data_IF_915854583093
#
_entry.id   IF_915854583093
#
_cell.length_a   1.000
_cell.length_b   1.000
_cell.length_c   1.000
_cell.angle_alpha   90.00
_cell.angle_beta   90.00
_cell.angle_gamma   90.00
#
_symmetry.space_group_name_H-M   'P 1'
#
loop_
_entity.id
_entity.type
_entity.pdbx_description
1 polymer ?
#
# COMPACT_ATOMS: atom_id res chain seq x y z
N UNK A 1 -2.82 8.52 -8.88
CA UNK A 1 -3.91 7.14 -8.30
C UNK A 1 -3.82 6.86 -7.28
N UNK A 2 -4.88 6.67 -6.95
CA UNK A 2 -5.06 5.63 -5.63
C UNK A 2 -5.72 4.44 -5.46
N UNK A 3 -5.01 3.75 -4.51
CA UNK A 3 -4.55 2.65 -4.35
C UNK A 3 -5.37 2.44 -2.90
N UNK A 4 -6.26 1.04 -2.86
CA UNK A 4 -6.44 0.90 -1.26
C UNK A 4 -5.32 -0.33 -1.07
N UNK A 5 -4.82 0.49 0.23
CA UNK A 5 -3.66 -1.16 0.97
C UNK A 5 -3.83 -1.51 2.22
N UNK A 6 -4.27 -2.57 2.71
CA UNK A 6 -3.80 -3.29 3.66
C UNK A 6 -2.95 -3.19 4.62
N UNK A 7 -2.51 -2.51 5.65
CA UNK A 7 -1.44 -2.68 6.40
C UNK A 7 -1.26 -3.89 7.50
N UNK A 8 -0.18 -5.03 7.40
CA UNK A 8 0.33 -5.99 8.54
C UNK A 8 1.37 -5.27 9.21
N UNK A 9 1.63 -4.15 10.31
CA UNK A 9 2.53 -4.04 11.02
C UNK A 9 3.06 -5.51 12.34
N UNK A 10 4.14 -4.65 12.34
CA UNK A 10 4.93 -6.29 13.09
C UNK A 10 4.63 -7.12 11.90
N UNK A 11 5.23 -7.54 10.92
CA UNK A 11 4.99 -8.74 9.94
C UNK A 11 6.48 -9.25 9.53
N UNK A 12 7.28 -8.83 10.28
CA UNK A 12 8.83 -9.69 10.21
C UNK A 12 9.90 -8.50 8.90
N UNK A 13 9.30 -7.98 8.12
CA UNK A 13 10.07 -7.52 6.91
C UNK A 13 9.39 -6.86 5.99
N UNK A 14 9.86 -5.65 5.24
CA UNK A 14 9.40 -4.94 5.09
C UNK A 14 8.81 -5.01 3.21
N UNK A 15 7.55 -5.68 2.90
CA UNK A 15 7.07 -5.92 1.84
C UNK A 15 5.58 -5.49 1.07
N UNK A 16 5.30 -5.29 -0.08
CA UNK A 16 4.15 -5.31 -0.99
C UNK A 16 4.09 -6.86 -1.07
N UNK A 17 2.36 -7.17 -1.27
CA UNK A 17 3.05 -8.99 -1.48
C UNK A 17 1.81 -9.14 -2.62
N UNK A 18 1.17 -8.36 -2.58
CA UNK A 18 0.57 -8.65 -4.22
C UNK A 18 -1.39 -8.37 -4.15
N UNK A 19 -2.03 -8.65 -4.84
CA UNK A 19 -3.87 -8.48 -4.96
C UNK A 19 -4.38 -9.07 -3.69
N UNK A 20 -4.87 -8.78 -3.23
CA UNK A 20 -6.45 -9.73 -2.66
C UNK A 20 -7.15 -8.65 -2.75
N UNK A 21 -8.61 -9.82 -2.60
CA UNK A 21 -9.92 -8.87 -2.66
C UNK A 21 -10.82 -9.18 -1.44
N UNK A 22 -11.52 -7.97 -0.78
CA UNK A 22 -12.11 -8.11 0.67
C UNK A 22 -13.51 -9.12 -0.10
N UNK A 23 -14.72 -8.88 0.79
CA UNK A 23 -15.88 -10.13 1.23
C UNK A 23 -16.65 -9.25 -0.03
N UNK A 24 -16.64 -7.92 -0.47
CA UNK A 24 -17.76 -7.12 -1.86
C UNK A 24 -16.67 -7.41 -3.06
N UNK A 25 -15.82 -8.33 -3.44
CA UNK A 25 -14.66 -8.32 -4.63
C UNK A 25 -14.08 -6.71 -4.51
N UNK A 26 -13.95 -6.19 -4.20
CA UNK A 26 -12.80 -5.29 -3.75
C UNK A 26 -11.57 -5.34 -3.77
N UNK A 27 -10.46 -4.79 -4.65
CA UNK A 27 -9.12 -5.08 -4.44
C UNK A 27 -8.06 -3.96 -3.73
N UNK A 28 -7.64 -5.12 -3.00
CA UNK A 28 -6.06 -4.13 -2.26
C UNK A 28 -5.39 -4.24 -2.40
N UNK A 29 -3.69 -4.10 -2.45
CA UNK A 29 -2.47 -4.71 -2.26
C UNK A 29 -2.40 -4.67 -0.87
N UNK A 30 -1.51 -6.03 0.08
CA UNK A 30 -1.77 -6.43 0.73
C UNK A 30 0.25 -6.10 1.09
N UNK A 31 0.51 -5.15 1.90
CA UNK A 31 1.78 -4.82 2.46
C UNK A 31 1.49 -5.40 4.19
N UNK A 32 3.11 -5.42 4.16
CA UNK A 32 3.46 -5.53 5.66
C UNK A 32 5.16 -4.79 5.90
N UNK A 33 5.06 -4.24 7.12
CA UNK A 33 6.03 -3.45 7.36
C UNK A 33 6.81 -4.58 8.98
N UNK A 34 7.72 -4.66 9.23
CA UNK A 34 8.72 -4.76 10.12
C UNK A 34 8.01 -3.39 11.45
N UNK A 35 7.71 -2.63 11.60
CA UNK A 35 7.37 -1.39 12.14
C UNK A 35 6.34 -1.45 13.21
N UNK A 36 6.25 -1.58 14.29
CA UNK A 36 4.96 -1.56 15.23
C UNK A 36 3.93 -0.62 15.15
N UNK A 37 2.56 -0.72 15.53
CA UNK A 37 1.45 0.31 14.71
C UNK A 37 1.54 1.34 15.95
N UNK A 38 2.68 2.14 16.55
CA UNK A 38 2.73 3.22 17.12
C UNK A 38 3.09 4.30 16.76
N UNK A 39 3.37 5.22 16.92
CA UNK A 39 3.38 6.84 17.09
C UNK A 39 3.52 7.14 15.76
N UNK A 40 2.77 6.34 14.56
CA UNK A 40 2.45 6.68 13.27
C UNK A 40 4.02 5.86 12.35
N UNK A 41 4.49 5.10 13.07
CA UNK A 41 6.20 3.97 12.57
C UNK A 41 5.80 3.41 11.47
N UNK A 42 4.46 2.81 11.83
CA UNK A 42 3.93 1.70 10.49
C UNK A 42 3.55 2.84 9.56
N UNK A 43 2.78 3.52 9.43
CA UNK A 43 2.22 4.52 8.70
C UNK A 43 3.67 5.09 7.98
N UNK A 44 4.67 5.43 8.37
CA UNK A 44 5.98 5.94 8.03
C UNK A 44 6.76 5.03 7.49
N UNK A 45 6.72 4.00 7.58
CA UNK A 45 7.21 2.42 7.33
C UNK A 45 6.79 2.38 6.07
N UNK A 46 5.37 2.60 6.23
CA UNK A 46 4.60 2.08 4.68
C UNK A 46 4.56 3.06 3.40
N UNK A 47 4.64 4.43 3.85
CA UNK A 47 4.91 5.51 2.73
C UNK A 47 5.83 4.76 1.92
N UNK A 48 7.77 4.96 2.89
CA UNK A 48 8.96 4.00 2.49
C UNK A 48 8.82 2.85 1.56
N UNK A 49 7.92 2.34 2.14
CA UNK A 49 8.07 0.93 0.96
C UNK A 49 7.62 1.36 -0.08
N UNK A 50 5.82 1.96 -0.03
CA UNK A 50 5.56 2.48 -1.71
C UNK A 50 6.02 3.13 -2.29
N UNK A 51 6.64 3.89 -2.19
CA UNK A 51 7.70 4.81 -2.94
C UNK A 51 8.46 4.27 -3.50
N UNK A 52 9.51 3.06 -2.58
CA UNK A 52 10.60 2.13 -3.02
C UNK A 52 9.85 1.05 -4.23
N UNK A 53 9.01 0.69 -3.80
CA UNK A 53 8.27 -0.69 -4.31
C UNK A 53 7.90 0.00 -6.08
N UNK A 54 7.15 1.48 -5.83
CA UNK A 54 6.54 2.05 -7.05
C UNK A 54 8.01 2.81 -7.81
N UNK A 55 9.31 3.27 -7.37
CA UNK A 55 9.66 4.39 -7.90
C UNK A 55 9.84 5.15 -7.78
N UNK A 56 9.02 5.40 -6.82
CA UNK A 56 8.70 7.13 -6.83
C UNK A 56 9.08 7.63 -5.68
N UNK A 57 9.06 9.50 -5.34
CA UNK A 57 9.44 9.88 -4.48
C UNK A 57 8.82 9.82 -3.04
N UNK A 58 9.23 10.07 -1.91
CA UNK A 58 8.81 9.22 -0.66
C UNK A 58 7.48 10.27 -0.42
N UNK A 59 7.16 11.82 -1.17
CA UNK A 59 6.67 12.78 -0.65
C UNK A 59 5.22 12.81 -1.60
N UNK A 60 5.52 11.69 -2.73
CA UNK A 60 4.52 11.53 -4.12
C UNK A 60 3.40 10.67 -3.25
N UNK A 61 4.05 9.80 -1.87
CA UNK A 61 2.46 8.79 -1.55
C UNK A 61 2.31 9.42 0.00
N UNK A 62 1.12 9.62 -0.22
CA UNK A 62 0.35 10.03 0.94
C UNK A 62 -1.10 9.40 1.46
N UNK A 63 -0.97 8.99 2.72
CA UNK A 63 -2.29 8.47 3.63
C UNK A 63 -3.48 9.20 3.39
N UNK A 64 -4.70 9.02 2.16
CA UNK A 64 -5.31 10.07 2.18
C UNK A 64 -6.49 9.47 3.29
N UNK A 65 -6.52 8.52 3.49
CA UNK A 65 -7.63 8.06 4.66
C UNK A 65 -7.25 6.37 5.50
N UNK A 66 -7.92 5.67 6.52
CA UNK A 66 -7.86 4.82 7.03
C UNK A 66 -6.43 5.07 8.03
N UNK A 67 -5.66 5.97 8.41
CA UNK A 67 -4.35 6.25 9.06
C UNK A 67 -5.01 5.31 10.42
N UNK A 68 -5.59 4.96 10.90
CA UNK A 68 -5.66 4.18 12.03
C UNK A 68 -5.93 3.08 11.81
N UNK A 69 -6.90 2.96 10.76
CA UNK A 69 -7.16 1.39 10.04
C UNK A 69 -6.63 0.39 9.23
N UNK A 70 -6.32 -0.95 9.37
CA UNK A 70 -5.79 -1.59 8.74
C UNK A 70 -5.70 -1.59 7.43
N UNK A 71 -7.10 -1.18 6.30
CA UNK A 71 -6.94 -0.55 5.22
C UNK A 71 -7.37 0.93 4.93
N UNK A 72 -6.20 1.13 3.96
CA UNK A 72 -5.91 2.44 3.81
C UNK A 72 -6.15 2.35 2.87
N UNK A 73 -6.55 3.99 2.19
CA UNK A 73 -6.58 4.60 0.80
C UNK A 73 -5.27 5.45 0.98
N UNK A 74 -4.40 5.14 -0.10
CA UNK A 74 -2.84 6.02 -0.66
C UNK A 74 -3.07 6.59 -1.89
N UNK A 75 -3.10 7.60 -1.52
CA UNK A 75 -2.43 8.68 -3.23
C UNK A 75 -0.87 8.64 -3.64
N UNK A 76 -0.69 8.03 -4.55
CA UNK A 76 0.35 8.15 -5.63
C UNK A 76 0.72 8.46 -6.02
N UNK A 77 1.46 9.87 -6.41
CA UNK A 77 1.59 10.68 -7.63
C UNK A 77 2.55 10.25 -8.05
N UNK A 78 2.40 10.15 -9.73
CA UNK A 78 3.02 9.85 -10.92
C UNK A 78 3.10 7.87 -11.01
N UNK A 79 2.38 7.60 -10.42
CA UNK A 79 2.06 6.14 -10.43
C UNK A 79 0.36 6.03 -11.99
N UNK A 80 0.35 5.51 -12.30
CA UNK A 80 -0.86 4.31 -12.87
C UNK A 80 -0.76 2.93 -13.08
N UNK A 81 -2.21 2.90 -13.63
CA UNK A 81 -2.22 1.64 -13.65
C UNK A 81 -1.37 0.29 -14.45
N UNK A 82 -1.03 0.79 -15.15
CA UNK A 82 -0.13 0.11 -15.72
C UNK A 82 1.52 -0.14 -15.29
N UNK A 83 1.66 0.34 -14.83
CA UNK A 83 3.28 0.39 -13.43
C UNK A 83 2.77 -0.68 -12.79
N UNK A 84 1.06 -0.61 -12.22
CA UNK A 84 0.76 -1.42 -11.12
C UNK A 84 0.75 -2.97 -11.48
N UNK A 85 0.20 -3.30 -12.47
CA UNK A 85 -0.16 -4.20 -13.22
C UNK A 85 1.24 -4.79 -13.95
N UNK A 86 2.42 -4.53 -14.07
CA UNK A 86 3.49 -4.53 -14.23
C UNK A 86 4.04 -5.42 -13.31
N UNK A 87 4.01 -4.88 -12.19
CA UNK A 87 4.44 -5.07 -10.78
C UNK A 87 3.82 -6.53 -10.07
N UNK A 88 2.31 -6.60 -10.00
CA UNK A 88 1.93 -6.85 -9.51
C UNK A 88 0.71 -7.86 -10.36
N UNK A 89 0.79 -8.05 -11.48
CA UNK A 89 -0.43 -7.79 -12.01
C UNK A 89 -2.25 -7.03 -12.19
N UNK A 90 -3.11 -7.73 -13.03
CA UNK A 90 -4.14 -7.01 -13.78
C UNK A 90 -5.09 -6.77 -11.84
N UNK A 91 -5.65 -5.58 -11.98
CA UNK A 91 -6.41 -5.37 -10.11
C UNK A 91 -7.42 -6.51 -10.69
N UNK A 92 -7.42 -7.29 -9.62
CA UNK A 92 -8.60 -8.16 -9.26
C UNK A 92 -9.83 -7.62 -9.57
N UNK A 93 -11.17 -8.32 -9.87
CA UNK A 93 -12.40 -7.61 -9.79
C UNK A 93 -12.77 -6.48 -10.97
N UNK A 94 -11.83 -6.38 -11.16
CA UNK A 94 -12.20 -5.08 -12.57
C UNK A 94 -12.58 -5.58 -13.90
#
# INVERSE_FOLDING_TARGET
MRLAVRLTPRGGRDRVEGWATDGDGRAFLRARVSAPPVEGEANAALTVLLARTFGVSRSAVRIAGGETARLKQIDIAGLDEAAVTALFGPRPGA
#
